data_IF_072512748754
#
_entry.id   IF_072512748754
#
_cell.length_a   1.000
_cell.length_b   1.000
_cell.length_c   1.000
_cell.angle_alpha   90.00
_cell.angle_beta   90.00
_cell.angle_gamma   90.00
#
_symmetry.space_group_name_H-M   'P 1'
#
loop_
_entity.id
_entity.type
_entity.pdbx_description
1 polymer ?
#
# COMPACT_ATOMS: atom_id res chain seq x y z
N UNK A 1 9.15 11.78 -4.11
CA UNK A 1 8.09 10.90 -2.81
C UNK A 1 8.59 10.34 -1.92
N UNK A 2 8.32 10.29 -0.37
CA UNK A 2 8.71 9.31 0.17
C UNK A 2 8.68 8.29 0.35
N UNK A 3 9.16 7.46 -0.56
CA UNK A 3 8.91 6.15 -0.87
C UNK A 3 8.02 5.25 0.28
N UNK A 4 8.66 5.33 1.55
CA UNK A 4 7.92 4.37 2.57
C UNK A 4 6.89 5.29 3.24
N UNK A 5 6.34 6.31 2.58
CA UNK A 5 5.31 6.72 3.52
C UNK A 5 3.95 7.06 2.31
N UNK A 6 2.94 6.96 2.66
CA UNK A 6 1.79 6.98 1.73
C UNK A 6 0.44 6.01 1.27
N UNK A 7 -0.05 5.37 1.37
CA UNK A 7 -0.80 4.04 1.40
C UNK A 7 -0.88 3.29 0.07
N UNK A 8 -0.64 4.23 -1.09
CA UNK A 8 -0.14 3.63 -2.30
C UNK A 8 1.47 2.66 -1.85
N UNK A 9 2.04 2.97 -1.84
CA UNK A 9 3.94 2.67 -1.38
C UNK A 9 3.29 1.63 -0.02
N UNK A 10 2.64 1.63 0.72
CA UNK A 10 2.35 0.65 1.87
C UNK A 10 1.85 -0.74 1.13
N UNK A 11 0.84 -0.13 0.36
CA UNK A 11 0.30 -1.28 -0.23
C UNK A 11 0.82 -2.61 -1.22
N UNK A 12 1.96 -1.69 -1.70
CA UNK A 12 2.77 -2.63 -2.90
C UNK A 12 3.95 -3.18 -2.01
N UNK A 13 4.45 -2.69 -0.92
CA UNK A 13 5.61 -3.26 0.01
C UNK A 13 4.74 -4.39 0.91
N UNK A 14 3.82 -4.35 1.78
CA UNK A 14 3.03 -5.40 1.81
C UNK A 14 2.63 -6.59 1.33
N UNK A 15 3.10 -6.24 -0.27
CA UNK A 15 3.28 -8.01 -1.00
C UNK A 15 4.21 -8.62 -1.32
N UNK A 16 5.18 -7.99 -0.86
CA UNK A 16 6.95 -8.16 -1.22
C UNK A 16 7.33 -9.31 -0.66
N UNK A 17 8.01 -10.62 -1.11
CA UNK A 17 8.77 -11.19 -0.23
C UNK A 17 9.88 -11.10 0.61
N UNK A 18 9.89 -11.63 1.40
CA UNK A 18 10.57 -11.83 3.18
C UNK A 18 12.43 -11.06 2.67
N UNK A 19 12.48 -11.35 1.58
CA UNK A 19 13.93 -11.32 1.21
C UNK A 19 14.51 -9.89 0.46
N UNK A 20 12.73 -9.64 -0.43
CA UNK A 20 12.69 -7.90 -0.71
C UNK A 20 12.53 -7.01 0.25
N UNK A 21 11.43 -7.43 1.68
CA UNK A 21 11.21 -6.24 2.17
C UNK A 21 12.82 -6.81 3.64
N UNK A 22 13.43 -7.25 3.42
CA UNK A 22 14.18 -7.47 4.31
C UNK A 22 15.52 -6.15 3.63
N UNK A 23 16.26 -6.69 2.61
CA UNK A 23 16.88 -5.74 1.75
C UNK A 23 16.31 -4.33 1.57
N UNK A 24 15.42 -4.04 1.51
CA UNK A 24 14.67 -2.90 1.35
C UNK A 24 14.81 -2.34 2.76
N UNK A 25 14.48 -2.93 3.53
CA UNK A 25 14.76 -2.31 5.22
C UNK A 25 16.14 -1.49 5.53
N UNK A 26 16.96 -2.67 5.29
CA UNK A 26 18.18 -2.84 5.50
C UNK A 26 19.05 -1.70 4.92
N UNK A 27 18.17 -0.96 3.32
CA UNK A 27 18.89 -0.60 2.64
C UNK A 27 18.35 1.13 2.74
N UNK A 28 17.45 0.98 3.93
CA UNK A 28 16.60 2.66 3.75
C UNK A 28 16.16 2.42 5.30
N UNK A 29 16.91 2.45 6.56
CA UNK A 29 16.52 2.35 7.33
C UNK A 29 16.15 3.14 8.41
N UNK A 30 16.81 4.25 8.37
CA UNK A 30 17.09 5.47 8.18
C UNK A 30 15.90 6.66 8.10
N UNK A 31 15.20 6.21 6.86
CA UNK A 31 14.14 6.83 6.25
C UNK A 31 12.83 5.97 7.02
N UNK A 32 13.00 4.83 6.63
CA UNK A 32 11.99 4.02 7.87
C UNK A 32 11.50 4.57 9.27
N UNK A 33 12.60 4.65 9.91
CA UNK A 33 12.54 5.05 11.26
C UNK A 33 12.13 6.70 11.38
N UNK A 34 12.40 7.20 10.34
CA UNK A 34 12.02 9.18 10.59
C UNK A 34 10.53 8.94 10.94
N UNK A 35 10.55 10.03 12.37
CA UNK A 35 9.42 10.58 12.50
C UNK A 35 8.47 9.15 13.09
N UNK A 36 7.10 8.98 13.49
CA UNK A 36 6.29 7.95 13.79
C UNK A 36 6.29 6.37 12.90
N UNK A 37 7.96 6.51 12.14
CA UNK A 37 7.62 5.37 11.25
C UNK A 37 8.25 4.27 12.14
N UNK A 38 8.15 2.96 11.59
CA UNK A 38 8.33 1.46 12.55
C UNK A 38 9.99 1.86 13.46
N UNK A 39 10.35 1.58 14.71
CA UNK A 39 11.79 1.53 15.16
C UNK A 39 12.86 0.43 14.99
N UNK A 40 11.94 -0.64 14.35
CA UNK A 40 12.82 -1.91 14.31
C UNK A 40 11.96 -2.89 12.91
N UNK A 41 12.96 -3.61 12.53
CA UNK A 41 12.19 -4.87 11.36
C UNK A 41 11.02 -5.39 12.11
N UNK A 42 11.00 -6.05 13.32
CA UNK A 42 10.01 -6.71 13.60
C UNK A 42 8.81 -6.16 13.89
N UNK A 43 8.73 -4.71 13.99
CA UNK A 43 7.60 -3.31 13.92
C UNK A 43 6.86 -2.91 12.58
N UNK A 44 8.17 -3.12 11.82
CA UNK A 44 8.27 -2.53 9.59
C UNK A 44 7.00 -3.99 9.49
N UNK A 45 8.10 -5.10 10.34
CA UNK A 45 7.33 -6.22 9.24
C UNK A 45 6.06 -6.60 9.81
N UNK A 46 5.84 -6.49 10.85
CA UNK A 46 4.07 -6.54 11.83
C UNK A 46 3.57 -5.27 10.59
N UNK A 47 3.81 -4.08 10.76
CA UNK A 47 2.91 -2.79 10.09
C UNK A 47 2.70 -3.67 8.53
N UNK A 48 3.18 -4.21 7.60
CA UNK A 48 3.22 -4.95 6.41
C UNK A 48 2.58 -5.76 6.65
N UNK A 49 2.47 -6.76 7.84
CA UNK A 49 1.41 -7.92 7.54
C UNK A 49 0.08 -7.30 8.23
N UNK A 50 -0.12 -6.55 8.64
CA UNK A 50 -1.39 -5.71 9.02
C UNK A 50 -2.02 -5.22 7.37
N UNK A 51 -1.83 -4.78 6.59
CA UNK A 51 -1.78 -3.88 4.99
C UNK A 51 -2.15 -5.46 4.40
N UNK A 52 -1.45 -6.59 4.29
CA UNK A 52 -1.52 -7.66 3.63
C UNK A 52 -2.67 -8.16 4.21
N UNK A 53 -2.95 -8.45 5.50
CA UNK A 53 -4.14 -9.19 6.09
C UNK A 53 -5.31 -8.09 5.45
N UNK A 54 -5.11 -7.04 6.03
CA UNK A 54 -6.46 -6.65 5.78
C UNK A 54 -6.79 -5.78 4.62
N UNK A 55 -5.85 -5.84 3.55
CA UNK A 55 -6.11 -6.08 1.97
C UNK A 55 -5.71 -4.68 1.10
N UNK A 56 -5.55 -3.80 2.19
CA UNK A 56 -5.19 -2.18 1.87
C UNK A 56 -4.36 -1.81 3.11
N UNK A 57 -3.77 -0.20 2.28
CA UNK A 57 -3.34 0.60 3.55
C UNK A 57 -4.10 2.24 3.64
N UNK A 58 -3.92 2.29 4.73
CA UNK A 58 -4.54 3.22 5.35
C UNK A 58 -3.54 4.48 5.82
N UNK A 59 -3.25 5.67 5.36
CA UNK A 59 -2.40 6.34 5.95
C UNK A 59 -2.80 7.68 6.04
N UNK A 60 -2.47 8.28 7.01
CA UNK A 60 -3.36 9.76 7.39
C UNK A 60 -2.03 11.17 7.65
N UNK A 61 -1.89 11.97 7.35
CA UNK A 61 -0.85 12.89 6.97
C UNK A 61 0.29 12.77 6.67
N UNK A 62 0.48 11.32 6.32
CA UNK A 62 1.94 10.38 6.29
C UNK A 62 2.67 11.43 5.00
N UNK A 63 1.69 12.29 4.00
CA UNK A 63 2.30 12.56 2.54
C UNK A 63 2.16 14.25 2.70
N UNK A 64 1.31 15.02 2.80
CA UNK A 64 1.00 16.01 3.33
C UNK A 64 -0.77 16.27 4.25
N UNK A 65 -0.17 17.49 5.16
CA UNK A 65 -1.18 17.69 6.45
C UNK A 65 -2.17 17.59 5.54
N UNK A 66 -3.38 17.18 6.91
CA UNK A 66 -4.74 17.26 6.32
C UNK A 66 -5.05 16.41 4.92
N UNK A 67 -4.73 15.16 4.90
CA UNK A 67 -4.64 13.89 4.37
C UNK A 67 -4.92 12.59 4.59
N UNK A 68 -6.11 11.79 3.83
CA UNK A 68 -6.07 10.16 4.46
C UNK A 68 -5.72 9.66 3.08
N UNK A 69 -4.75 8.87 2.93
CA UNK A 69 -4.65 7.99 1.57
C UNK A 69 -5.53 6.32 2.17
N UNK A 70 -6.52 6.10 1.12
CA UNK A 70 -6.42 4.82 1.05
C UNK A 70 -5.83 3.74 -0.31
N UNK A 71 -4.91 2.76 -0.09
CA UNK A 71 -4.27 1.73 -1.46
C UNK A 71 -4.80 0.47 -1.40
N UNK A 72 -4.98 -0.08 -2.57
CA UNK A 72 -4.97 -1.95 -2.27
C UNK A 72 -4.01 -2.14 -3.76
N UNK A 73 -3.32 -3.51 -3.36
CA UNK A 73 -2.72 -3.71 -4.52
C UNK A 73 -3.38 -4.15 -5.48
N UNK A 74 -2.81 -4.19 -6.44
CA UNK A 74 -3.10 -4.94 -8.17
C UNK A 74 -1.93 -6.15 -8.09
N UNK A 75 -2.86 -7.39 -8.51
CA UNK A 75 -1.71 -8.45 -8.54
C UNK A 75 -2.37 -9.01 -9.59
N UNK A 76 -0.95 -9.66 -10.04
CA UNK A 76 -1.09 -10.62 -11.44
C UNK A 76 -0.10 -12.20 -11.11
N UNK A 77 -0.65 -12.76 -11.10
CA UNK A 77 0.00 -14.39 -10.34
C UNK A 77 0.44 -14.34 -9.44
N UNK A 78 -0.37 -14.00 -8.55
CA UNK A 78 -0.02 -13.72 -6.83
C UNK A 78 1.15 -12.99 -6.76
N UNK A 79 1.74 -11.83 -7.52
CA UNK A 79 2.89 -10.73 -7.44
C UNK A 79 2.08 -9.41 -7.43
N UNK A 80 2.49 -8.54 -6.80
CA UNK A 80 1.93 -7.12 -6.72
C UNK A 80 2.86 -6.71 -8.01
N UNK A 81 2.13 -5.75 -9.37
CA UNK A 81 2.25 -4.92 -10.05
C UNK A 81 2.31 -3.38 -9.95
N UNK A 82 0.82 -3.17 -9.26
CA UNK A 82 0.69 -2.05 -8.90
C UNK A 82 -0.14 -1.87 -7.82
N UNK A 83 -0.40 -0.51 -7.46
CA UNK A 83 -1.39 -0.05 -6.77
C UNK A 83 -1.92 0.62 -6.77
N UNK A 84 -3.83 0.60 -6.20
CA UNK A 84 -4.94 2.04 -6.74
C UNK A 84 -5.24 2.50 -5.80
N UNK A 85 -5.07 3.97 -5.94
CA UNK A 85 -5.18 4.85 -4.85
C UNK A 85 -6.11 5.90 -4.56
N UNK A 86 -7.23 5.81 -3.53
CA UNK A 86 -7.97 7.12 -3.24
C UNK A 86 -7.31 8.23 -1.96
N UNK A 87 -7.55 9.63 -2.56
CA UNK A 87 -7.05 10.59 -1.19
C UNK A 87 -7.99 11.53 -1.18
N UNK A 88 -8.07 11.72 0.11
CA UNK A 88 -9.53 12.46 0.84
C UNK A 88 -8.64 13.29 1.82
N UNK A 89 -9.51 14.82 1.81
CA UNK A 89 -9.66 15.95 2.94
C UNK A 89 -9.44 15.00 4.35
N UNK A 90 -8.25 15.50 5.19
CA UNK A 90 -8.88 14.92 6.47
C UNK A 90 -9.77 14.93 7.43
N UNK A 91 -10.74 16.25 7.37
CA UNK A 91 -12.02 16.38 7.30
C UNK A 91 -12.96 14.68 7.65
N UNK A 92 -12.45 14.14 7.05
CA UNK A 92 -14.02 13.09 6.71
C UNK A 92 -12.87 11.64 7.11
N UNK A 93 -11.47 11.58 7.82
CA UNK A 93 -11.54 10.13 8.45
C UNK A 93 -12.26 9.59 9.28
N UNK A 94 -12.94 9.75 9.83
CA UNK A 94 -14.49 8.83 10.09
C UNK A 94 -15.39 8.35 9.81
N UNK A 95 -15.50 9.77 8.41
CA UNK A 95 -16.67 9.15 7.48
C UNK A 95 -16.09 7.94 6.42
N UNK A 96 -14.45 8.31 6.35
CA UNK A 96 -14.22 7.16 5.29
C UNK A 96 -14.00 5.66 5.79
N UNK A 97 -13.89 5.34 6.81
CA UNK A 97 -14.36 4.18 7.53
C UNK A 97 -15.95 3.61 7.68
N UNK A 98 -16.69 4.61 7.72
CA UNK A 98 -17.59 4.56 7.98
C UNK A 98 -18.61 4.00 6.63
N UNK A 99 -18.09 5.42 5.63
CA UNK A 99 -18.73 5.17 4.39
C UNK A 99 -18.41 3.96 2.95
N UNK A 100 -17.18 2.99 3.84
CA UNK A 100 -17.08 1.78 3.05
C UNK A 100 -16.08 1.84 2.07
N UNK A 101 -15.05 3.04 2.11
CA UNK A 101 -14.46 3.36 0.68
C UNK A 101 -13.13 1.95 0.43
N UNK A 102 -12.42 1.66 1.33
CA UNK A 102 -11.91 0.72 1.64
C UNK A 102 -12.19 -0.31 0.69
N UNK A 103 -13.19 -1.10 0.69
CA UNK A 103 -13.98 -2.08 0.81
C UNK A 103 -14.20 -1.64 -0.86
N UNK A 104 -14.11 -0.76 -1.16
CA UNK A 104 -14.40 0.05 -2.93
C UNK A 104 -12.82 0.23 -3.80
N UNK A 105 -12.00 0.73 -2.87
CA UNK A 105 -11.10 0.64 -3.60
C UNK A 105 -10.06 -0.35 -3.52
N UNK A 106 -10.32 -2.04 -2.86
CA UNK A 106 -10.06 -3.42 -2.71
C UNK A 106 -10.85 -3.72 -4.03
N UNK A 107 -12.06 -3.66 -4.33
CA UNK A 107 -12.68 -4.10 -5.35
C UNK A 107 -12.55 -3.98 -6.88
N UNK A 108 -11.83 -2.38 -6.45
CA UNK A 108 -11.35 -1.49 -7.81
C UNK A 108 -9.78 -2.57 -7.99
N UNK A 109 -9.06 -2.47 -7.22
CA UNK A 109 -8.07 -3.53 -7.24
C UNK A 109 -7.88 -4.69 -8.14
N UNK A 110 -8.94 -5.23 -7.38
CA UNK A 110 -9.58 -6.93 -7.83
C UNK A 110 -10.09 -6.92 -9.29
N UNK A 111 -10.55 -6.10 -9.58
CA UNK A 111 -11.63 -5.90 -11.01
C UNK A 111 -10.01 -5.67 -12.16
N UNK A 112 -9.52 -4.47 -11.35
CA UNK A 112 -7.96 -4.70 -12.26
C UNK A 112 -6.99 -5.58 -12.53
N UNK A 113 -6.86 -6.89 -11.56
CA UNK A 113 -6.39 -7.56 -10.90
C UNK A 113 -6.77 -9.05 -12.21
N UNK A 114 -8.29 -8.86 -12.39
CA UNK A 114 -8.99 -10.00 -12.93
C UNK A 114 -8.74 -9.80 -14.21
N UNK A 115 -8.36 -8.29 -14.75
CA UNK A 115 -8.48 -8.04 -16.04
C UNK A 115 -7.18 -8.02 -16.94
N UNK A 116 -6.10 -7.86 -16.01
CA UNK A 116 -4.87 -8.31 -16.40
C UNK A 116 -4.30 -9.88 -16.27
N UNK A 117 -5.39 -10.20 -15.70
CA UNK A 117 -4.82 -11.98 -15.64
C UNK A 117 -5.79 -12.58 -16.52
N UNK A 118 -6.94 -12.04 -17.45
CA UNK A 118 -7.35 -12.19 -18.77
C UNK A 118 -6.75 -12.10 -20.04
N UNK A 119 -6.39 -10.67 -19.77
CA UNK A 119 -5.29 -10.66 -21.11
C UNK A 119 -3.75 -10.18 -20.68
N UNK A 120 -2.89 -11.29 -20.72
CA UNK A 120 -1.67 -10.51 -20.69
C UNK A 120 -0.82 -10.15 -21.46
N UNK A 121 -1.50 -9.85 -22.74
CA UNK A 121 -1.17 -9.43 -24.16
C UNK A 121 -0.73 -7.89 -23.34
N UNK A 122 -0.79 -7.23 -23.41
CA UNK A 122 -1.28 -5.49 -23.04
C UNK A 122 0.16 -5.13 -22.46
N UNK A 123 0.79 -5.92 -21.41
CA UNK A 123 2.05 -5.20 -21.02
C UNK A 123 3.45 -5.57 -21.60
N UNK A 124 3.72 -4.82 -22.27
CA UNK A 124 5.19 -4.88 -23.34
C UNK A 124 6.32 -4.99 -22.22
N UNK A 125 6.69 -6.44 -22.33
CA UNK A 125 8.27 -6.79 -21.81
C UNK A 125 9.23 -5.83 -22.00
N UNK A 126 9.68 -4.33 -21.40
CA UNK A 126 10.15 -3.14 -21.44
C UNK A 126 11.67 -3.55 -20.65
#
# INVERSE_FOLDING_TARGET
MPFFRGASSKAILAHLDDRSLKRIYLENEMLIREGEGPQNWKQFKAALRGIQRDGFAITVAEVAEGRVGIAAPILMNKRVVAGVSMVFESGQVDAVGQAGFPQQVVAAAERISLALSEDPGTISRG
#
